data_IF_566534608885
#
_entry.id   IF_566534608885
#
_cell.length_a   1.000
_cell.length_b   1.000
_cell.length_c   1.000
_cell.angle_alpha   90.00
_cell.angle_beta   90.00
_cell.angle_gamma   90.00
#
_symmetry.space_group_name_H-M   'P 1'
#
loop_
_entity.id
_entity.type
_entity.pdbx_description
1 polymer ?
#
# COMPACT_ATOMS: atom_id res chain seq x y z
N UNK A 1 13.37 -15.67 -13.15
CA UNK A 1 12.88 -14.84 -11.44
C UNK A 1 12.18 -13.66 -12.04
N UNK A 2 11.31 -13.07 -11.54
CA UNK A 2 10.73 -11.91 -11.22
C UNK A 2 11.47 -10.91 -10.79
N UNK A 3 11.75 -9.47 -10.65
CA UNK A 3 12.89 -8.74 -10.24
C UNK A 3 12.15 -7.14 -10.15
N UNK A 4 12.68 -6.71 -9.16
CA UNK A 4 12.72 -5.20 -8.83
C UNK A 4 13.61 -4.61 -9.58
N UNK A 5 13.12 -2.84 -9.78
CA UNK A 5 14.68 -2.25 -9.96
C UNK A 5 14.90 -1.18 -8.75
N UNK A 6 15.81 -1.66 -8.06
CA UNK A 6 16.70 -0.38 -6.93
C UNK A 6 17.96 -0.29 -6.94
N UNK A 7 17.89 0.81 -7.59
CA UNK A 7 19.37 1.32 -7.28
C UNK A 7 20.27 1.40 -8.98
N UNK A 8 19.56 0.79 -9.66
CA UNK A 8 19.86 0.56 -11.19
C UNK A 8 19.86 -1.19 -10.94
N UNK A 9 19.87 -1.46 -10.09
CA UNK A 9 20.19 -2.93 -10.22
C UNK A 9 18.89 -3.88 -10.00
N UNK A 10 18.79 -5.17 -10.27
CA UNK A 10 17.85 -6.00 -10.35
C UNK A 10 17.57 -6.56 -8.80
N UNK A 11 16.87 -6.30 -8.10
CA UNK A 11 16.25 -6.71 -6.50
C UNK A 11 15.40 -8.12 -6.76
N UNK A 12 15.61 -9.03 -5.87
CA UNK A 12 14.65 -9.96 -5.91
C UNK A 12 13.34 -9.52 -5.53
N UNK A 13 12.39 -9.90 -6.06
CA UNK A 13 10.88 -9.62 -6.30
C UNK A 13 10.41 -10.51 -4.87
N UNK A 14 9.25 -10.34 -4.30
CA UNK A 14 8.05 -10.90 -3.79
C UNK A 14 7.80 -12.50 -4.20
N UNK A 15 7.81 -13.42 -3.87
CA UNK A 15 7.84 -14.59 -4.72
C UNK A 15 5.99 -14.44 -4.57
N UNK A 16 6.04 -15.24 -6.08
CA UNK A 16 4.60 -15.43 -6.76
C UNK A 16 3.66 -14.24 -6.83
N UNK A 17 4.46 -13.44 -6.96
CA UNK A 17 3.95 -12.00 -7.30
C UNK A 17 4.38 -11.63 -8.79
N UNK A 18 3.42 -11.41 -9.62
CA UNK A 18 3.75 -10.83 -10.86
C UNK A 18 4.05 -9.74 -10.91
N UNK A 19 4.86 -9.47 -11.51
CA UNK A 19 5.95 -8.20 -11.81
C UNK A 19 6.55 -7.77 -12.88
N UNK A 20 5.92 -6.32 -13.53
CA UNK A 20 6.62 -5.83 -14.78
C UNK A 20 7.61 -4.92 -14.27
N UNK A 21 8.42 -4.67 -15.02
CA UNK A 21 9.21 -3.18 -15.07
C UNK A 21 9.35 -2.09 -16.20
N UNK A 22 9.83 -1.00 -15.89
CA UNK A 22 10.07 0.26 -16.63
C UNK A 22 11.31 -0.24 -17.81
N UNK A 23 12.29 -1.68 -17.38
CA UNK A 23 13.03 -2.00 -18.40
C UNK A 23 12.08 -3.11 -19.48
N UNK A 24 10.78 -3.12 -18.95
CA UNK A 24 9.89 -4.32 -20.59
C UNK A 24 9.63 -3.35 -20.89
N UNK A 25 8.77 -4.00 -22.39
CA UNK A 25 8.51 -2.99 -23.70
C UNK A 25 6.79 -2.80 -22.79
N UNK A 26 6.58 -1.33 -23.40
CA UNK A 26 4.87 -0.94 -22.74
C UNK A 26 5.03 -0.44 -21.29
N UNK A 27 5.90 -0.82 -20.73
CA UNK A 27 5.63 -0.17 -19.06
C UNK A 27 6.45 1.13 -19.19
N UNK A 28 5.71 2.17 -18.91
CA UNK A 28 6.12 3.65 -18.66
C UNK A 28 7.14 3.85 -17.53
N UNK A 29 8.40 4.68 -17.48
CA UNK A 29 8.86 5.16 -16.84
C UNK A 29 8.82 6.51 -16.23
N UNK A 30 7.95 6.95 -14.75
CA UNK A 30 7.88 8.21 -14.51
C UNK A 30 9.16 8.98 -14.71
N UNK A 31 9.31 10.36 -14.79
CA UNK A 31 10.34 10.93 -14.90
C UNK A 31 11.04 11.39 -13.33
N UNK A 32 12.21 10.92 -12.59
CA UNK A 32 12.48 11.55 -11.57
C UNK A 32 12.49 12.62 -11.40
N UNK A 33 12.12 13.42 -9.87
CA UNK A 33 12.24 14.71 -9.61
C UNK A 33 13.59 14.86 -8.98
N UNK A 34 14.44 13.82 -8.76
CA UNK A 34 15.45 13.88 -7.71
C UNK A 34 15.60 12.76 -7.92
N UNK A 35 17.23 12.62 -7.28
CA UNK A 35 17.76 11.09 -6.17
C UNK A 35 18.01 11.48 -4.97
N UNK A 36 18.07 10.17 -4.51
CA UNK A 36 18.21 9.44 -2.86
C UNK A 36 18.80 8.28 -2.62
N UNK A 37 20.06 8.17 -1.46
CA UNK A 37 20.72 7.24 -1.02
C UNK A 37 19.50 6.35 -0.57
N UNK A 38 18.75 6.30 -0.02
CA UNK A 38 17.78 5.43 0.46
C UNK A 38 16.30 5.52 1.03
N UNK A 39 15.94 4.56 1.26
CA UNK A 39 14.31 4.83 1.41
C UNK A 39 13.99 4.38 2.75
N UNK A 40 13.31 5.18 3.63
CA UNK A 40 12.62 4.47 4.86
C UNK A 40 11.32 4.37 4.97
N UNK A 41 10.37 5.03 4.13
CA UNK A 41 8.88 4.82 4.17
C UNK A 41 8.42 4.12 3.04
N UNK A 42 7.25 2.91 3.15
CA UNK A 42 6.67 2.99 1.81
C UNK A 42 5.64 3.54 2.07
N UNK A 43 4.45 4.17 1.26
CA UNK A 43 3.63 4.91 1.57
C UNK A 43 2.55 4.13 0.24
N UNK A 44 1.37 3.51 1.06
CA UNK A 44 0.00 2.96 0.13
C UNK A 44 -0.87 3.80 0.05
N UNK A 45 -1.29 3.84 -1.40
CA UNK A 45 -2.23 4.44 -1.77
C UNK A 45 -3.30 3.80 -2.35
N UNK A 46 -4.73 4.63 -2.84
CA UNK A 46 -5.63 3.87 -3.77
C UNK A 46 -5.96 4.87 -4.71
N UNK A 47 -5.96 4.05 -6.07
CA UNK A 47 -6.48 5.28 -7.02
C UNK A 47 -8.08 4.69 -7.45
N UNK A 48 -9.06 6.27 -7.92
CA UNK A 48 -10.02 5.63 -8.05
C UNK A 48 -10.04 5.37 -9.58
N UNK A 49 -9.15 5.16 -9.95
CA UNK A 49 -9.17 4.32 -11.95
C UNK A 49 -9.37 3.23 -11.58
N UNK A 50 -9.60 2.61 -12.99
CA UNK A 50 -9.76 1.57 -13.59
C UNK A 50 -9.42 0.47 -14.15
N UNK A 51 -7.65 0.62 -14.19
CA UNK A 51 -6.68 -0.03 -15.17
C UNK A 51 -5.44 0.43 -14.36
N UNK A 52 -4.41 -0.04 -14.18
CA UNK A 52 -3.24 0.73 -14.41
C UNK A 52 -3.02 1.33 -15.68
N UNK A 53 -3.30 1.49 -16.62
CA UNK A 53 -2.84 2.60 -17.53
C UNK A 53 -3.84 3.82 -17.40
N UNK A 54 -4.92 3.44 -17.29
CA UNK A 54 -5.72 4.15 -17.00
C UNK A 54 -4.74 5.85 -15.44
N UNK A 55 -4.67 4.57 -15.12
CA UNK A 55 -3.61 5.72 -13.44
C UNK A 55 -2.51 6.37 -13.69
N UNK A 56 -1.89 5.45 -14.98
CA UNK A 56 -0.41 6.30 -15.82
C UNK A 56 -1.07 7.48 -16.54
N UNK A 57 -2.27 7.45 -16.91
CA UNK A 57 -2.55 8.55 -17.69
C UNK A 57 -2.92 9.71 -16.66
N UNK A 58 -3.44 9.72 -15.02
CA UNK A 58 -3.89 10.22 -14.26
C UNK A 58 -2.93 10.88 -13.55
N UNK A 59 -1.85 9.95 -13.51
CA UNK A 59 -0.87 10.60 -12.86
C UNK A 59 0.15 11.44 -13.47
N UNK A 60 0.11 11.43 -14.91
CA UNK A 60 0.76 12.27 -15.96
C UNK A 60 -0.09 13.84 -16.03
N UNK A 61 -1.15 13.57 -16.22
CA UNK A 61 -2.04 14.55 -16.32
C UNK A 61 -2.04 15.71 -15.18
N UNK A 62 -1.96 14.72 -13.90
CA UNK A 62 -1.69 15.78 -12.97
C UNK A 62 -0.63 16.19 -12.37
N UNK A 63 0.35 15.84 -13.37
CA UNK A 63 1.86 15.85 -12.67
C UNK A 63 2.55 15.59 -11.44
N UNK A 64 1.92 14.08 -11.21
CA UNK A 64 2.21 13.12 -10.23
C UNK A 64 2.87 11.94 -11.34
N UNK A 65 3.28 11.02 -10.13
CA UNK A 65 4.10 10.14 -10.47
C UNK A 65 4.33 8.81 -8.95
N UNK A 66 4.61 7.70 -9.19
CA UNK A 66 4.19 6.46 -8.37
C UNK A 66 5.63 5.58 -9.02
N UNK A 67 6.00 5.04 -7.79
CA UNK A 67 7.17 3.50 -8.15
C UNK A 67 6.14 2.47 -8.42
N UNK A 68 5.18 2.29 -7.60
CA UNK A 68 4.86 1.08 -8.06
C UNK A 68 3.08 1.11 -8.42
N UNK A 69 2.49 0.39 -9.41
CA UNK A 69 1.24 0.14 -9.86
C UNK A 69 0.70 -1.19 -9.63
N UNK A 70 -0.37 -1.15 -8.58
CA UNK A 70 -1.28 -2.87 -8.08
C UNK A 70 -2.34 -2.85 -9.24
N UNK A 71 -2.64 -3.65 -9.85
CA UNK A 71 -3.53 -3.86 -10.91
C UNK A 71 -5.02 -4.85 -9.77
N UNK A 72 -6.01 -4.94 -10.95
CA UNK A 72 -7.41 -5.13 -10.17
C UNK A 72 -6.71 -7.04 -10.09
N UNK A 73 -5.93 -7.29 -10.66
CA UNK A 73 -5.59 -8.36 -11.02
C UNK A 73 -4.40 -9.41 -10.14
N UNK A 74 -4.39 -8.56 -9.35
CA UNK A 74 -2.73 -8.34 -8.16
C UNK A 74 -1.34 -8.69 -8.56
N UNK A 75 -1.69 -8.04 -10.32
CA UNK A 75 -0.43 -7.88 -11.17
C UNK A 75 0.46 -6.39 -10.68
N UNK A 76 1.63 -6.25 -10.42
CA UNK A 76 2.31 -5.53 -10.14
C UNK A 76 2.94 -4.14 -11.42
N UNK A 77 3.03 -3.46 -11.94
CA UNK A 77 4.34 -2.85 -12.95
C UNK A 77 5.06 -1.77 -12.19
N UNK A 78 6.16 -1.62 -12.37
CA UNK A 78 7.10 -0.73 -11.46
C UNK A 78 7.28 0.39 -12.72
N UNK A 79 7.35 1.66 -12.28
CA UNK A 79 7.85 2.81 -13.13
C UNK A 79 8.38 3.94 -12.74
N UNK A 80 9.55 3.46 -11.87
CA UNK A 80 10.29 4.15 -11.06
C UNK A 80 11.37 3.10 -10.21
N UNK A 81 12.85 3.59 -10.16
CA UNK A 81 13.80 3.12 -8.90
C UNK A 81 13.36 3.22 -7.74
N UNK A 82 12.66 1.79 -7.27
CA UNK A 82 12.10 2.47 -6.01
C UNK A 82 13.46 3.49 -4.93
N UNK A 83 14.81 2.51 -4.94
CA UNK A 83 15.48 3.03 -3.89
C UNK A 83 15.98 4.10 -4.33
N UNK A 84 16.21 4.92 -5.46
CA UNK A 84 17.38 6.12 -6.51
C UNK A 84 16.51 7.06 -6.55
N UNK A 85 15.28 6.67 -7.37
CA UNK A 85 14.09 8.14 -8.04
C UNK A 85 13.60 8.50 -6.90
N UNK A 86 13.20 9.71 -6.86
CA UNK A 86 12.34 10.83 -6.37
C UNK A 86 10.97 10.73 -6.95
N UNK A 87 10.23 10.20 -6.67
CA UNK A 87 8.59 10.20 -7.13
C UNK A 87 7.64 11.07 -6.51
N UNK A 88 6.86 11.66 -6.90
CA UNK A 88 5.51 12.64 -6.97
C UNK A 88 4.18 12.07 -6.26
N UNK A 89 4.18 11.51 -5.13
CA UNK A 89 3.21 10.61 -4.66
C UNK A 89 2.04 10.96 -3.15
N UNK A 90 3.28 11.42 -2.49
CA UNK A 90 2.93 11.67 -0.46
C UNK A 90 3.57 13.23 -0.50
N UNK A 91 3.45 14.40 -1.25
CA UNK A 91 3.69 15.28 -0.63
C UNK A 91 5.33 15.91 -0.52
N UNK A 92 5.90 17.00 -0.44
CA UNK A 92 7.76 17.19 -0.61
C UNK A 92 7.94 16.74 0.80
N UNK A 93 7.58 16.09 1.75
CA UNK A 93 8.17 15.72 2.90
C UNK A 93 8.39 13.96 2.96
N UNK A 94 7.64 13.79 2.33
CA UNK A 94 7.55 11.91 2.14
C UNK A 94 8.07 11.57 1.19
N UNK A 95 7.73 12.09 -0.11
CA UNK A 95 8.72 11.98 -1.06
C UNK A 95 9.89 11.82 -1.43
N UNK A 96 10.89 12.30 -0.65
CA UNK A 96 12.27 12.36 -0.21
C UNK A 96 12.38 11.05 0.13
N UNK A 97 11.83 10.50 1.23
CA UNK A 97 12.35 9.28 2.25
C UNK A 97 11.02 8.19 0.77
N UNK A 98 9.94 8.02 0.54
CA UNK A 98 9.63 6.96 0.46
C UNK A 98 9.57 6.62 -0.83
N UNK A 99 9.34 5.42 -1.03
CA UNK A 99 8.38 4.78 -2.32
C UNK A 99 6.91 4.70 -2.24
N UNK A 100 6.39 4.85 -3.27
CA UNK A 100 4.50 4.79 -3.34
C UNK A 100 4.20 3.43 -4.28
N UNK A 101 2.78 2.63 -3.85
CA UNK A 101 2.27 1.73 -4.42
C UNK A 101 0.81 2.64 -4.69
N UNK A 102 0.20 2.86 -5.91
CA UNK A 102 -0.91 3.25 -6.32
C UNK A 102 -1.79 1.61 -6.56
N UNK A 103 -2.67 1.51 -5.66
CA UNK A 103 -3.74 0.21 -5.59
C UNK A 103 -4.99 0.41 -6.67
N UNK A 104 -4.88 0.16 -7.61
CA UNK A 104 -5.84 0.44 -8.67
C UNK A 104 -7.29 -0.05 -7.43
N UNK A 105 -8.11 0.68 -6.69
CA UNK A 105 -9.22 0.55 -6.58
C UNK A 105 -9.80 1.57 -6.53
N UNK A 106 -11.53 1.98 -7.23
CA UNK A 106 -12.51 3.35 -7.06
C UNK A 106 -12.56 2.74 -5.68
N UNK A 107 -12.08 3.08 -4.53
CA UNK A 107 -12.55 3.11 -2.92
C UNK A 107 -13.75 3.83 -2.76
N UNK A 108 -14.32 4.82 -3.38
CA UNK A 108 -15.47 5.34 -3.33
C UNK A 108 -16.29 4.74 -4.12
N UNK A 109 -17.78 4.42 -3.42
CA UNK A 109 -18.78 3.49 -4.04
C UNK A 109 -19.37 4.40 -5.35
N UNK A 110 -19.11 5.85 -5.54
CA UNK A 110 -19.41 6.56 -6.55
C UNK A 110 -18.72 6.17 -7.97
N UNK A 111 -17.34 5.53 -7.91
CA UNK A 111 -16.62 5.49 -9.00
C UNK A 111 -16.82 3.87 -9.77
N UNK A 112 -17.77 3.00 -8.86
CA UNK A 112 -17.77 1.72 -8.90
C UNK A 112 -18.83 1.86 -10.02
N UNK A 113 -18.37 0.83 -11.41
CA UNK A 113 -18.88 0.61 -12.14
C UNK A 113 -19.43 -0.64 -12.45
N UNK A 114 -20.75 -0.97 -12.70
CA UNK A 114 -21.55 -2.29 -12.91
C UNK A 114 -20.86 -3.31 -13.90
N UNK A 115 -20.78 -4.66 -12.99
CA UNK A 115 -19.65 -5.33 -13.52
C UNK A 115 -18.42 -5.77 -12.98
N UNK A 116 -18.00 -4.73 -12.78
CA UNK A 116 -16.35 -5.11 -11.81
C UNK A 116 -16.71 -5.57 -10.96
N UNK A 117 -15.03 -6.22 -11.09
CA UNK A 117 -15.01 -8.19 -10.21
C UNK A 117 -15.02 -7.53 -8.47
N UNK A 118 -14.53 -6.26 -8.27
CA UNK A 118 -14.27 -5.65 -6.93
C UNK A 118 -15.46 -4.91 -6.21
N UNK A 119 -16.94 -5.43 -6.22
CA UNK A 119 -17.57 -4.81 -5.91
C UNK A 119 -18.67 -4.62 -4.49
N UNK A 120 -17.97 -5.47 -3.84
CA UNK A 120 -17.79 -5.08 -2.08
C UNK A 120 -17.80 -4.16 -1.47
N UNK A 121 -18.72 -3.20 -1.35
CA UNK A 121 -19.09 -2.17 -0.31
C UNK A 121 -19.34 -2.49 1.07
N UNK A 122 -18.22 -1.74 1.84
CA UNK A 122 -18.33 -1.83 3.48
C UNK A 122 -19.05 -0.58 4.02
N UNK A 123 -19.64 -0.41 5.03
CA UNK A 123 -19.95 0.69 5.75
C UNK A 123 -18.51 0.74 6.86
N UNK A 124 -17.99 2.01 6.08
CA UNK A 124 -16.79 2.66 6.87
C UNK A 124 -16.99 4.54 7.17
N UNK A 125 -16.77 4.24 8.72
CA UNK A 125 -17.64 5.86 9.23
C UNK A 125 -16.09 6.52 9.14
N UNK A 126 -15.19 5.98 8.71
CA UNK A 126 -13.42 6.59 8.82
C UNK A 126 -13.64 6.68 6.93
N UNK A 127 -14.26 6.85 6.50
CA UNK A 127 -14.28 7.08 5.07
C UNK A 127 -14.97 7.88 4.49
N UNK A 128 -14.52 8.68 3.40
CA UNK A 128 -15.43 9.96 3.01
C UNK A 128 -16.60 9.32 2.08
N UNK A 129 -17.85 9.88 3.14
CA UNK A 129 -19.20 9.53 2.59
C UNK A 129 -19.88 8.47 3.30
N UNK A 130 -18.71 7.65 4.32
CA UNK A 130 -19.68 6.76 5.57
C UNK A 130 -19.09 5.21 4.62
N UNK A 131 -18.62 5.33 3.54
CA UNK A 131 -18.55 3.69 2.76
C UNK A 131 -17.56 3.67 1.75
N UNK A 132 -17.02 2.21 1.81
CA UNK A 132 -15.48 1.67 1.04
C UNK A 132 -15.96 0.73 0.53
N UNK A 133 -15.41 1.02 -0.87
CA UNK A 133 -15.09 -0.56 -1.95
C UNK A 133 -13.73 -0.87 -1.53
N UNK A 134 -13.83 -2.42 -1.28
CA UNK A 134 -12.62 -3.19 -0.26
C UNK A 134 -12.14 -3.65 -1.69
N UNK A 135 -10.86 -3.58 -1.99
CA UNK A 135 -9.73 -3.95 -2.45
C UNK A 135 -10.25 -5.73 -2.74
N UNK A 136 -9.72 -6.16 -4.14
CA UNK A 136 -9.65 -7.63 -4.11
C UNK A 136 -8.41 -8.59 -3.49
N UNK A 137 -9.39 -9.61 -2.75
CA UNK A 137 -8.17 -10.54 -1.85
C UNK A 137 -6.48 -10.53 -2.41
N UNK A 138 -6.27 -10.77 -4.15
CA UNK A 138 -5.44 -10.55 -4.71
C UNK A 138 -4.77 -9.46 -4.47
N UNK A 139 -5.42 -8.47 -4.17
CA UNK A 139 -4.45 -6.98 -3.98
C UNK A 139 -4.09 -6.90 -2.79
N UNK A 140 -5.15 -7.08 -1.66
CA UNK A 140 -4.85 -7.13 -0.47
C UNK A 140 -3.45 -8.22 -0.19
N UNK A 141 -3.00 -9.56 -0.82
CA UNK A 141 -2.39 -10.55 -0.59
C UNK A 141 -0.72 -9.75 -1.08
N UNK A 142 -0.76 -9.15 -2.36
CA UNK A 142 0.15 -8.64 -3.15
C UNK A 142 0.58 -7.43 -1.71
N UNK A 143 -0.31 -6.45 -1.25
CA UNK A 143 0.24 -5.34 -0.51
C UNK A 143 1.10 -5.83 0.60
N UNK A 144 0.37 -7.14 1.06
CA UNK A 144 1.02 -7.37 2.46
C UNK A 144 2.58 -8.26 1.78
N UNK A 145 2.51 -8.61 0.70
CA UNK A 145 3.90 -9.45 0.26
C UNK A 145 5.02 -8.73 -0.15
N UNK A 146 4.29 -7.14 -0.84
CA UNK A 146 5.51 -6.47 -0.68
C UNK A 146 5.98 -5.48 0.60
N UNK A 147 4.95 -5.14 1.14
CA UNK A 147 5.16 -4.90 2.94
C UNK A 147 6.03 -5.53 3.62
N UNK A 148 5.86 -6.87 3.48
CA UNK A 148 7.17 -8.29 3.67
C UNK A 148 8.36 -7.83 3.34
N UNK A 149 8.20 -8.28 1.81
CA UNK A 149 9.68 -7.53 1.00
C UNK A 149 10.50 -6.49 1.86
N UNK A 150 9.92 -5.05 1.44
CA UNK A 150 10.05 -3.92 1.30
C UNK A 150 10.67 -4.18 3.31
N UNK A 151 10.30 -4.56 4.17
CA UNK A 151 10.58 -4.57 5.08
C UNK A 151 11.34 -5.44 5.92
N UNK A 152 12.24 -6.09 4.84
CA UNK A 152 13.49 -7.62 4.98
C UNK A 152 14.96 -6.85 4.46
N UNK A 153 14.69 -5.97 3.83
CA UNK A 153 15.64 -4.56 3.55
C UNK A 153 16.21 -5.93 2.03
N UNK A 154 15.50 -6.21 1.18
CA UNK A 154 15.48 -6.88 -0.04
C UNK A 154 16.80 -6.21 -0.92
N UNK A 155 17.24 -5.00 -0.68
CA UNK A 155 18.51 -4.34 -1.73
C UNK A 155 18.74 -3.20 -0.84
N UNK A 156 19.96 -2.98 -1.46
CA UNK A 156 20.45 -1.58 -0.67
C UNK A 156 20.07 -0.54 -1.30
N UNK A 157 20.10 0.28 -0.20
CA UNK A 157 18.69 1.56 -0.24
C UNK A 157 17.15 1.64 -0.18
N UNK A 158 17.18 0.55 0.23
CA UNK A 158 15.74 0.06 1.06
C UNK A 158 15.64 -0.66 2.29
N UNK A 159 15.89 0.70 3.09
CA UNK A 159 15.38 0.73 4.81
C UNK A 159 14.36 0.94 5.33
N UNK A 160 13.62 0.54 4.53
CA UNK A 160 11.80 0.38 5.40
C UNK A 160 11.89 -0.52 6.63
N UNK A 161 11.53 0.22 7.76
CA UNK A 161 11.73 -0.66 9.03
C UNK A 161 10.46 -1.44 9.38
N UNK A 162 10.21 -2.65 9.63
CA UNK A 162 8.75 -3.13 9.95
C UNK A 162 8.10 -2.35 11.38
N UNK A 163 7.75 -1.31 11.07
CA UNK A 163 7.00 -0.35 12.01
C UNK A 163 5.80 0.75 11.55
N UNK A 164 4.72 0.56 12.10
CA UNK A 164 3.45 1.00 11.62
C UNK A 164 3.62 2.11 12.07
N UNK A 165 3.15 3.25 12.14
CA UNK A 165 2.92 4.58 12.87
C UNK A 165 1.61 4.68 12.75
N UNK A 166 0.70 3.99 12.41
CA UNK A 166 -0.64 3.72 12.49
C UNK A 166 -1.00 3.33 13.93
N UNK A 167 -0.13 2.45 14.13
CA UNK A 167 -0.71 1.87 15.31
C UNK A 167 -0.60 2.95 16.58
N UNK A 168 -2.23 2.83 17.03
CA UNK A 168 -2.40 3.41 18.34
C UNK A 168 -2.79 1.98 19.28
N UNK A 169 -2.32 2.50 20.94
CA UNK A 169 -2.73 1.54 21.69
C UNK A 169 -3.23 0.03 21.40
N UNK A 170 -2.69 -0.25 20.48
CA UNK A 170 -2.94 -1.48 19.91
C UNK A 170 -4.00 -2.09 18.75
N UNK A 171 -4.49 -0.88 18.46
CA UNK A 171 -5.32 -0.70 17.22
C UNK A 171 -4.52 0.30 15.91
N UNK A 172 -5.05 -0.64 14.95
CA UNK A 172 -4.64 0.35 13.60
C UNK A 172 -5.19 1.42 13.53
N UNK A 173 -5.16 2.82 13.08
CA UNK A 173 -5.58 3.92 12.67
C UNK A 173 -6.28 3.50 10.67
N UNK A 174 -7.13 4.00 10.75
CA UNK A 174 -8.14 4.07 9.54
C UNK A 174 -8.47 5.32 8.95
N UNK A 175 -7.81 6.61 9.85
CA UNK A 175 -7.78 7.94 9.65
C UNK A 175 -6.39 8.60 9.67
N UNK A 176 -6.91 10.34 10.19
CA UNK A 176 -5.77 10.75 10.39
C UNK A 176 -5.06 10.78 11.14
N UNK A 177 -3.13 10.45 11.15
CA UNK A 177 -2.03 10.16 12.41
C UNK A 177 -1.76 11.79 12.09
N UNK A 178 -1.65 12.37 13.30
CA UNK A 178 -0.85 13.63 12.87
C UNK A 178 0.59 13.43 12.79
N UNK A 179 1.32 12.55 13.93
CA UNK A 179 3.06 12.35 14.06
C UNK A 179 3.10 11.33 12.81
N UNK A 180 2.17 10.70 12.05
CA UNK A 180 2.58 10.30 10.49
C UNK A 180 3.10 10.62 9.68
N UNK A 181 2.84 12.14 9.91
CA UNK A 181 2.64 13.54 8.56
C UNK A 181 4.13 14.22 8.86
N UNK A 182 5.09 13.95 10.19
CA UNK A 182 6.40 13.90 10.62
C UNK A 182 7.36 13.38 10.33
N UNK A 183 7.32 12.45 9.36
CA UNK A 183 8.64 11.73 8.69
C UNK A 183 8.72 10.30 9.31
N UNK A 184 7.34 9.79 10.05
CA UNK A 184 7.99 8.35 10.69
C UNK A 184 8.29 7.44 9.68
N UNK A 185 9.63 6.61 10.46
CA UNK A 185 10.00 5.73 9.29
C UNK A 185 8.93 4.54 9.22
N UNK A 186 8.84 3.65 8.16
CA UNK A 186 8.17 1.91 8.34
C UNK A 186 6.92 2.43 7.09
N UNK A 187 5.63 1.78 7.51
CA UNK A 187 4.64 1.47 6.39
C UNK A 187 3.46 2.63 6.82
N UNK A 188 3.21 3.06 5.46
CA UNK A 188 2.39 4.39 5.55
C UNK A 188 1.05 3.85 5.02
N UNK A 189 -0.20 4.67 5.29
CA UNK A 189 -1.07 4.72 4.48
C UNK A 189 -1.22 6.03 4.01
N UNK A 190 -1.42 6.81 2.59
CA UNK A 190 -1.80 8.41 3.09
C UNK A 190 -2.67 8.72 3.48
N UNK A 191 -3.52 8.28 3.90
CA UNK A 191 -4.64 8.83 4.60
C UNK A 191 -3.90 9.12 6.05
N UNK A 192 -3.07 8.91 6.43
CA UNK A 192 -2.89 9.08 7.83
C UNK A 192 -2.29 10.65 7.61
N UNK A 193 -1.42 11.50 6.55
CA UNK A 193 -1.23 12.74 6.14
C UNK A 193 -1.74 13.47 5.09
N UNK A 194 -2.45 12.49 4.20
CA UNK A 194 -3.19 13.54 2.95
C UNK A 194 -4.71 12.55 2.46
N UNK A 195 -4.66 12.17 1.84
CA UNK A 195 -6.14 11.66 1.04
C UNK A 195 -6.74 10.36 2.00
N UNK A 196 -8.26 10.16 1.77
CA UNK A 196 -8.46 9.32 2.66
C UNK A 196 -8.37 7.74 1.94
N UNK A 197 -6.75 7.54 1.45
CA UNK A 197 -7.17 6.03 0.79
C UNK A 197 -5.99 5.33 1.01
N UNK A 198 -5.58 4.00 1.01
CA UNK A 198 -4.84 2.82 1.82
C UNK A 198 -4.82 2.23 3.11
N UNK A 199 -5.29 3.17 3.80
CA UNK A 199 -5.25 2.42 5.36
C UNK A 199 -5.79 0.94 5.63
N UNK A 200 -6.64 0.76 4.71
CA UNK A 200 -7.01 -0.74 4.93
C UNK A 200 -6.68 -1.61 4.47
N UNK A 201 -5.76 -1.25 3.60
CA UNK A 201 -4.87 -1.91 3.40
C UNK A 201 -3.73 -1.85 3.97
N UNK A 202 -3.37 -0.81 4.63
CA UNK A 202 -2.17 -0.78 5.62
C UNK A 202 -2.90 -1.98 6.99
N UNK A 203 -4.03 -1.40 6.95
CA UNK A 203 -4.99 -2.70 8.34
C UNK A 203 -4.38 -4.31 7.74
N UNK A 204 -4.39 -4.35 6.61
CA UNK A 204 -5.14 -5.99 6.58
C UNK A 204 -3.30 -6.30 6.47
N UNK A 205 -1.99 -5.62 5.83
CA UNK A 205 -0.91 -6.36 5.81
C UNK A 205 -0.81 -5.95 7.29
N UNK A 206 -0.96 -5.32 8.01
CA UNK A 206 -0.20 -5.17 9.67
C UNK A 206 -0.96 -7.11 10.11
N UNK A 207 -2.24 -7.30 9.90
CA UNK A 207 -2.88 -8.61 10.78
C UNK A 207 -2.06 -9.56 10.06
N UNK A 208 -2.13 -9.75 8.66
CA UNK A 208 -0.89 -10.76 8.15
C UNK A 208 0.23 -10.83 8.44
N UNK A 209 1.12 -10.11 9.11
CA UNK A 209 2.38 -10.04 9.45
C UNK A 209 2.36 -10.23 10.85
N UNK A 210 1.49 -9.49 11.48
CA UNK A 210 1.58 -9.62 12.86
C UNK A 210 1.17 -10.05 13.80
N UNK A 211 -0.10 -10.73 13.29
CA UNK A 211 -0.93 -11.60 14.07
C UNK A 211 -0.90 -12.80 13.05
N UNK A 212 -0.39 -13.59 12.40
CA UNK A 212 0.02 -14.22 11.75
C UNK A 212 -1.16 -14.72 10.93
N UNK A 213 -2.65 -14.56 10.93
CA UNK A 213 -3.79 -14.79 9.98
C UNK A 213 -3.43 -15.58 8.86
N UNK A 214 -4.02 -16.59 8.31
CA UNK A 214 -4.39 -16.59 6.89
C UNK A 214 -5.09 -15.77 5.96
N UNK A 215 -4.74 -15.63 4.80
CA UNK A 215 -5.21 -14.42 3.49
C UNK A 215 -6.66 -14.22 3.78
N UNK A 216 -7.69 -15.28 3.80
CA UNK A 216 -8.93 -15.22 3.88
C UNK A 216 -9.52 -14.42 5.48
N UNK A 217 -9.13 -15.54 6.73
CA UNK A 217 -9.35 -14.91 8.05
C UNK A 217 -8.51 -13.37 8.13
N UNK A 218 -7.41 -12.65 7.68
CA UNK A 218 -7.00 -11.42 7.54
C UNK A 218 -8.10 -10.75 7.40
N UNK A 219 -8.28 -10.98 5.82
CA UNK A 219 -9.24 -10.16 4.95
C UNK A 219 -10.85 -9.74 6.06
N UNK A 220 -11.20 -11.06 6.41
CA UNK A 220 -12.23 -10.60 7.05
C UNK A 220 -12.36 -10.16 8.16
N UNK A 221 -11.31 -10.42 8.99
CA UNK A 221 -10.76 -9.48 10.55
C UNK A 221 -10.82 -8.13 9.78
N UNK A 222 -9.84 -7.91 8.74
CA UNK A 222 -9.93 -6.05 8.65
C UNK A 222 -11.30 -5.50 7.99
N UNK A 223 -11.97 -6.25 7.28
CA UNK A 223 -13.48 -6.04 7.68
C UNK A 223 -14.01 -5.92 8.60
N UNK A 224 -14.28 -6.99 9.61
CA UNK A 224 -14.65 -6.70 10.99
C UNK A 224 -14.33 -5.26 11.35
N UNK A 225 -13.14 -4.99 11.55
CA UNK A 225 -12.40 -4.25 12.25
C UNK A 225 -13.01 -2.50 11.48
N UNK A 226 -13.10 -2.84 10.66
CA UNK A 226 -12.61 -1.27 9.42
C UNK A 226 -14.33 -0.84 9.45
N UNK A 227 -15.84 -1.97 10.23
CA UNK A 227 -16.96 -1.79 10.05
C UNK A 227 -17.39 -1.34 11.84
N UNK A 228 -16.41 -1.19 12.13
CA UNK A 228 -16.77 -0.37 13.61
C UNK A 228 -16.78 -1.13 14.95
N UNK A 229 -16.01 -1.82 14.64
CA UNK A 229 -16.39 -2.87 16.07
C UNK A 229 -14.71 -2.46 16.70
N UNK A 230 -14.58 -2.44 18.37
CA UNK A 230 -14.04 -1.70 19.01
C UNK A 230 -12.46 -1.86 19.25
N UNK A 231 -11.66 -0.92 18.83
CA UNK A 231 -9.68 -0.90 19.41
C UNK A 231 -9.39 -2.51 21.04
N UNK A 232 -10.58 -2.46 21.33
CA UNK A 232 -10.30 -3.38 22.38
C UNK A 232 -10.19 -4.84 22.04
N UNK A 233 -10.84 -5.14 20.74
CA UNK A 233 -10.54 -6.32 20.08
C UNK A 233 -9.34 -6.49 19.39
N UNK A 234 -8.70 -5.97 19.35
CA UNK A 234 -7.29 -5.95 18.42
C UNK A 234 -6.61 -6.40 19.53
N UNK A 235 -6.39 -5.62 20.62
CA UNK A 235 -5.73 -6.76 21.72
C UNK A 235 -5.62 -8.02 22.35
N UNK A 236 -6.72 -8.30 21.96
CA UNK A 236 -6.89 -9.85 22.50
C UNK A 236 -6.63 -10.18 21.44
N UNK A 237 -6.53 -10.37 19.98
CA UNK A 237 -5.77 -10.83 18.92
C UNK A 237 -4.33 -11.07 18.79
N UNK A 238 -3.34 -10.09 19.27
CA UNK A 238 -2.18 -9.89 19.73
C UNK A 238 -1.97 -10.94 20.85
N UNK A 239 -2.82 -11.05 21.89
CA UNK A 239 -2.66 -11.66 23.25
C UNK A 239 -2.65 -13.39 22.78
N UNK A 240 -3.54 -13.37 21.91
CA UNK A 240 -3.81 -15.53 21.58
C UNK A 240 -2.49 -15.76 20.31
N UNK A 241 -1.61 -14.86 19.38
CA UNK A 241 -1.20 -15.08 18.86
C UNK A 241 0.08 -15.74 19.17
N UNK A 242 0.39 -15.04 20.69
CA UNK A 242 1.67 -15.00 21.22
C UNK A 242 2.04 -16.67 22.04
N UNK A 243 0.63 -17.36 22.43
CA UNK A 243 0.35 -18.84 23.34
C UNK A 243 1.09 -19.84 22.23
N UNK A 244 0.91 -20.18 21.29
CA UNK A 244 1.63 -21.02 20.26
C UNK A 244 2.87 -20.73 19.39
N UNK A 245 3.89 -20.46 20.28
CA UNK A 245 5.39 -20.68 19.52
C UNK A 245 6.41 -21.88 20.62
#
# INVERSE_FOLDING_TARGET
MTCLVARGVAASAPEGLPIRTFLEEGVERFPAQGHRQAVTEFVIHETVTRSVQATVNALKQSRLSVHLILGPDGAVTQHGDIASDVLWHAGPGHNAQSFGLEVVNPYYPRFLTPGLPWSRVIKAPWADGGEYVLPTPAQAEAVASLVRWATSAPAPGIEVLRRWPGLRDGAMALGRVPEAAEHAPGVLSHHYFGHADGAWLVLYAWLRLETGLAPTAAYDEAVRLATGTRAADVRALLSTGRASS
#
